data_IF_223179318351
#
_entry.id   IF_223179318351
#
_cell.length_a   1.000
_cell.length_b   1.000
_cell.length_c   1.000
_cell.angle_alpha   90.00
_cell.angle_beta   90.00
_cell.angle_gamma   90.00
#
_symmetry.space_group_name_H-M   'P 1'
#
loop_
_entity.id
_entity.type
_entity.pdbx_description
1 polymer ?
#
# COMPACT_ATOMS: atom_id res chain seq x y z
N UNK A 1 -10.79 -17.81 3.69
CA UNK A 1 -9.91 -18.06 4.58
C UNK A 1 -8.48 -17.76 4.49
N UNK A 2 -8.11 -17.80 3.32
CA UNK A 2 -6.72 -17.99 2.47
C UNK A 2 -6.20 -16.82 2.54
N UNK A 3 -7.30 -15.73 2.15
CA UNK A 3 -6.84 -14.13 1.14
C UNK A 3 -6.51 -13.13 2.72
N UNK A 4 -6.79 -13.46 3.95
CA UNK A 4 -6.42 -13.00 5.11
C UNK A 4 -4.41 -13.30 5.22
N UNK A 5 -4.91 -14.67 5.76
CA UNK A 5 -3.14 -14.57 5.35
C UNK A 5 -2.23 -14.59 4.15
N UNK A 6 -2.47 -14.47 2.93
CA UNK A 6 -2.02 -14.08 2.09
C UNK A 6 -1.61 -12.51 2.28
N UNK A 7 -2.52 -11.77 2.37
CA UNK A 7 -2.18 -10.08 2.90
C UNK A 7 -1.62 -10.08 3.29
N UNK A 8 -1.51 -11.10 4.99
CA UNK A 8 -0.43 -10.78 6.20
C UNK A 8 0.92 -11.37 5.61
N UNK A 9 0.76 -12.33 5.06
CA UNK A 9 2.20 -12.96 4.64
C UNK A 9 3.21 -11.75 3.82
N UNK A 10 2.31 -11.16 2.81
CA UNK A 10 2.70 -10.40 1.68
C UNK A 10 3.57 -8.76 2.38
N UNK A 11 2.47 -8.27 3.40
CA UNK A 11 2.22 -6.99 3.97
C UNK A 11 3.34 -7.04 4.98
N UNK A 12 3.81 -8.33 5.90
CA UNK A 12 4.74 -8.56 7.26
C UNK A 12 6.06 -8.63 5.98
N UNK A 13 5.87 -10.12 5.27
CA UNK A 13 7.28 -10.83 4.35
C UNK A 13 7.90 -10.05 3.55
N UNK A 14 6.91 -9.64 2.29
CA UNK A 14 7.24 -9.25 1.28
C UNK A 14 7.70 -7.05 1.68
N UNK A 15 6.39 -6.54 2.10
CA UNK A 15 6.76 -5.06 2.66
C UNK A 15 7.70 -4.60 3.95
N UNK A 16 8.03 -5.96 4.46
CA UNK A 16 8.66 -5.42 5.32
C UNK A 16 8.35 -4.44 6.55
N UNK A 17 6.91 -5.04 7.22
CA UNK A 17 6.21 -3.74 8.07
C UNK A 17 5.46 -4.97 9.42
N UNK A 18 6.51 -4.23 10.38
CA UNK A 18 6.26 -5.38 11.81
C UNK A 18 4.89 -5.33 12.24
N UNK A 19 4.62 -6.08 12.58
CA UNK A 19 3.35 -6.78 13.55
C UNK A 19 2.99 -5.27 14.16
N UNK A 20 3.17 -4.40 14.86
CA UNK A 20 2.46 -3.41 15.38
C UNK A 20 2.49 -2.00 14.72
N UNK A 21 2.69 -2.08 13.12
CA UNK A 21 1.96 -1.36 12.81
C UNK A 21 0.91 -1.87 11.77
N UNK A 22 0.72 -3.12 11.46
CA UNK A 22 -0.12 -4.09 10.94
C UNK A 22 -1.47 -3.68 12.33
N UNK A 23 -0.85 -4.02 13.13
CA UNK A 23 -1.75 -4.33 14.34
C UNK A 23 -2.93 -2.71 14.67
N UNK A 24 -1.85 -1.83 14.40
CA UNK A 24 -2.67 0.09 14.74
C UNK A 24 -3.36 -0.10 13.16
N UNK A 25 -3.14 -0.59 11.97
CA UNK A 25 -3.95 -0.16 10.98
C UNK A 25 -4.03 -1.66 10.41
N UNK A 26 -5.51 -2.46 10.78
CA UNK A 26 -5.77 -3.66 10.28
C UNK A 26 -6.41 -3.73 8.90
N UNK A 27 -7.33 -2.52 8.39
CA UNK A 27 -8.02 -2.33 7.79
C UNK A 27 -7.16 -3.35 6.01
N UNK A 28 -5.82 -3.01 6.13
CA UNK A 28 -5.35 -3.03 5.25
C UNK A 28 -5.24 -5.26 5.06
N UNK A 29 -5.59 -6.07 5.97
CA UNK A 29 -5.87 -7.35 5.74
C UNK A 29 -7.38 -7.45 5.38
N UNK A 30 -7.85 -6.36 5.37
CA UNK A 30 -9.27 -6.57 4.50
C UNK A 30 -9.00 -6.21 3.30
N UNK A 31 -8.49 -5.69 2.56
CA UNK A 31 -7.71 -5.42 1.30
C UNK A 31 -7.28 -6.61 0.44
N UNK A 32 -7.92 -6.14 -0.92
CA UNK A 32 -7.40 -7.37 -1.47
C UNK A 32 -6.03 -7.50 -1.92
N UNK A 33 -5.31 -8.40 -2.21
CA UNK A 33 -3.83 -8.87 -2.23
C UNK A 33 -3.10 -7.94 -3.55
N UNK A 34 -4.00 -8.15 -4.70
CA UNK A 34 -3.66 -7.71 -5.60
C UNK A 34 -3.82 -6.05 -5.52
N UNK A 35 -4.71 -5.52 -4.86
CA UNK A 35 -4.68 -3.79 -5.20
C UNK A 35 -3.57 -3.01 -3.72
N UNK A 36 -3.36 -3.85 -2.91
CA UNK A 36 -2.10 -3.90 -1.64
C UNK A 36 -0.84 -4.04 -2.75
N UNK A 37 -0.85 -5.15 -3.37
CA UNK A 37 0.43 -5.00 -4.60
C UNK A 37 0.87 -4.15 -5.38
N UNK A 38 -0.59 -3.29 -6.16
CA UNK A 38 -0.65 -2.37 -7.29
C UNK A 38 -0.10 -1.25 -6.59
N UNK A 39 -0.63 -0.97 -5.34
CA UNK A 39 -0.34 0.22 -4.75
C UNK A 39 0.91 0.64 -4.06
N UNK A 40 1.59 -0.73 -3.48
CA UNK A 40 3.02 -0.74 -2.96
C UNK A 40 3.72 -0.59 -3.65
N UNK A 41 3.94 -1.09 -4.98
CA UNK A 41 4.69 -1.39 -5.98
C UNK A 41 4.55 -0.36 -6.80
N UNK A 42 3.66 0.36 -6.59
CA UNK A 42 3.98 2.11 -7.55
C UNK A 42 4.18 2.82 -6.35
N UNK A 43 4.27 2.78 -5.47
CA UNK A 43 4.70 3.64 -4.25
C UNK A 43 5.98 2.86 -4.17
N UNK A 44 7.01 2.18 -4.28
CA UNK A 44 8.01 1.78 -4.26
C UNK A 44 8.82 2.23 -5.68
N UNK A 45 7.73 2.13 -6.79
CA UNK A 45 8.73 2.81 -8.56
C UNK A 45 8.73 4.50 -8.02
N UNK A 46 7.80 5.16 -6.95
CA UNK A 46 8.36 6.73 -7.05
C UNK A 46 9.51 6.90 -5.58
N UNK A 47 9.76 5.68 -4.79
CA UNK A 47 10.70 5.69 -3.51
C UNK A 47 9.85 6.41 -2.59
N UNK A 48 8.66 5.86 -2.58
CA UNK A 48 7.46 6.76 -1.62
C UNK A 48 6.88 5.71 -0.56
N UNK A 49 7.37 4.27 -0.83
CA UNK A 49 7.35 3.36 -0.04
C UNK A 49 7.92 3.65 1.09
N UNK A 50 7.58 4.40 2.55
CA UNK A 50 7.82 4.77 3.94
C UNK A 50 6.58 4.87 4.54
N UNK A 51 6.46 3.30 5.11
CA UNK A 51 5.33 2.77 6.53
C UNK A 51 6.06 3.52 7.82
N UNK A 52 6.88 3.85 8.06
CA UNK A 52 7.60 4.23 9.66
C UNK A 52 7.34 5.54 10.12
N UNK A 53 6.12 5.61 10.69
CA UNK A 53 5.52 6.87 11.16
C UNK A 53 7.19 7.90 11.48
N UNK A 54 7.56 7.76 12.18
CA UNK A 54 9.18 7.90 12.91
C UNK A 54 9.96 8.56 11.24
N UNK A 55 9.82 8.37 10.52
CA UNK A 55 10.58 8.30 9.53
C UNK A 55 9.99 9.37 8.65
N UNK A 56 10.89 10.64 7.63
CA UNK A 56 10.21 11.35 6.99
C UNK A 56 9.78 10.78 5.53
N UNK A 57 8.47 11.48 4.90
CA UNK A 57 7.72 10.49 3.85
C UNK A 57 6.92 9.58 4.43
N UNK A 58 6.53 9.59 5.01
CA UNK A 58 5.97 8.47 6.16
C UNK A 58 4.39 8.63 4.99
N UNK A 59 4.20 7.62 4.89
CA UNK A 59 2.86 7.20 4.28
C UNK A 59 2.26 6.07 5.35
N UNK A 60 0.50 6.23 5.32
CA UNK A 60 -0.21 5.34 6.79
C UNK A 60 -0.06 4.28 5.16
N UNK A 61 -0.60 3.32 5.99
CA UNK A 61 -0.71 2.15 5.58
C UNK A 61 -2.02 1.65 5.18
N UNK A 62 -2.89 2.21 5.68
CA UNK A 62 -4.46 2.57 5.16
C UNK A 62 -4.48 2.94 4.20
N UNK A 63 -3.72 3.81 3.21
CA UNK A 63 -3.51 4.54 1.92
C UNK A 63 -3.62 3.41 1.01
N UNK A 64 -2.99 2.17 1.25
CA UNK A 64 -3.06 0.87 0.51
C UNK A 64 -4.66 0.46 0.39
N UNK A 65 -5.19 0.74 1.35
CA UNK A 65 -6.63 -0.11 2.01
C UNK A 65 -7.61 1.15 0.95
N UNK A 66 -7.40 2.73 0.38
CA UNK A 66 -8.61 3.60 0.53
C UNK A 66 -9.20 2.93 -1.10
N UNK A 67 -10.98 3.51 -0.83
CA UNK A 67 -11.30 2.66 -1.43
C UNK A 67 -11.31 3.30 -3.29
N UNK A 68 -10.89 4.73 -3.18
CA UNK A 68 -10.50 5.18 -4.55
C UNK A 68 -8.93 5.57 -4.96
N UNK A 69 -8.72 5.18 -5.89
CA UNK A 69 -7.63 4.87 -7.07
C UNK A 69 -7.34 6.85 -6.89
N UNK A 70 -8.04 7.95 -7.51
CA UNK A 70 -7.47 8.99 -7.08
C UNK A 70 -7.07 9.43 -5.82
N UNK A 71 -8.00 9.21 -4.72
CA UNK A 71 -7.38 9.54 -3.40
C UNK A 71 -5.83 9.29 -2.97
N UNK A 72 -5.69 8.00 -3.64
CA UNK A 72 -4.50 7.39 -3.37
C UNK A 72 -3.08 8.28 -3.52
N UNK A 73 -3.54 8.54 -5.49
CA UNK A 73 -2.79 8.97 -5.98
C UNK A 73 -1.80 9.83 -5.76
N UNK A 74 -3.33 10.89 -5.95
CA UNK A 74 -3.10 12.10 -5.17
C UNK A 74 -2.54 12.16 -3.63
N UNK A 75 -3.08 11.75 -3.06
CA UNK A 75 -3.08 12.41 -1.54
C UNK A 75 -2.09 11.33 -0.97
N UNK A 76 -1.85 9.94 -1.08
CA UNK A 76 -1.18 9.32 -0.47
C UNK A 76 0.38 9.46 -1.45
N UNK A 77 -0.14 8.69 -2.65
CA UNK A 77 1.39 8.60 -3.80
C UNK A 77 2.23 10.22 -3.98
N UNK A 78 1.40 11.16 -3.95
CA UNK A 78 1.65 12.75 -4.47
C UNK A 78 2.24 12.15 -6.12
N UNK A 79 0.93 11.92 -6.71
CA UNK A 79 1.32 11.48 -7.96
C UNK A 79 0.00 12.10 -8.65
N UNK A 80 -0.49 11.54 -9.80
CA UNK A 80 -1.22 11.68 -10.51
C UNK A 80 -1.99 10.19 -10.83
N UNK A 81 -3.41 10.38 -11.28
CA UNK A 81 -4.21 9.16 -11.57
C UNK A 81 -3.75 8.44 -12.64
N UNK A 82 -3.16 9.43 -13.71
CA UNK A 82 -2.98 8.64 -14.59
C UNK A 82 -1.78 7.91 -15.14
N UNK A 83 -0.92 8.27 -14.08
CA UNK A 83 0.24 7.62 -14.27
C UNK A 83 0.42 6.51 -12.98
N UNK A 84 -0.56 6.43 -12.28
CA UNK A 84 -1.09 5.07 -11.60
C UNK A 84 -1.81 4.09 -12.31
N UNK A 85 -2.79 4.55 -13.34
CA UNK A 85 -3.65 3.93 -14.62
C UNK A 85 -2.68 3.19 -15.49
N UNK A 86 -1.63 3.94 -15.66
CA UNK A 86 -0.78 3.53 -16.97
C UNK A 86 0.21 2.55 -15.86
N UNK A 87 0.78 2.91 -14.72
CA UNK A 87 1.67 1.69 -14.36
C UNK A 87 0.95 0.22 -13.83
N UNK A 88 -0.59 0.49 -13.33
CA UNK A 88 -1.52 -0.57 -13.44
C UNK A 88 -1.50 -1.52 -14.13
N UNK A 89 -1.42 -0.91 -15.71
CA UNK A 89 -1.50 -1.81 -17.01
C UNK A 89 0.05 -2.49 -17.09
N UNK A 90 0.94 -2.26 -16.75
CA UNK A 90 2.42 -2.48 -16.79
C UNK A 90 2.99 -3.99 -15.81
N UNK A 91 1.69 -4.04 -14.66
CA UNK A 91 1.75 -5.21 -13.74
C UNK A 91 0.69 -6.56 -14.08
#
# INVERSE_FOLDING_TARGET
>A
RHALVASFDYVHNTMNIPHEIITGQPSILATSLERIKQRHLFLVSLNRAQYDPKKPLYVSLDALSMANDFDFSVKSAKSSIQLYDAFSKTL
#
